data_IF_563190593971
#
_entry.id   IF_563190593971
#
_cell.length_a   1.000
_cell.length_b   1.000
_cell.length_c   1.000
_cell.angle_alpha   90.00
_cell.angle_beta   90.00
_cell.angle_gamma   90.00
#
_symmetry.space_group_name_H-M   'P 1'
#
loop_
_entity.id
_entity.type
_entity.pdbx_description
1 polymer ?
#
# COMPACT_ATOMS: atom_id res chain seq x y z
N UNK A 1 -26.24 -8.63 17.03
CA UNK A 1 -25.45 -8.34 18.17
C UNK A 1 -24.88 -8.14 16.77
N UNK A 2 -23.75 -7.20 16.96
CA UNK A 2 -22.42 -7.16 15.89
C UNK A 2 -21.78 -8.55 15.88
N UNK A 3 -21.57 -9.17 14.70
CA UNK A 3 -20.65 -9.85 14.70
C UNK A 3 -18.83 -10.05 15.11
N UNK A 4 -18.28 -10.22 16.00
CA UNK A 4 -16.73 -9.64 16.28
C UNK A 4 -16.21 -10.63 15.56
N UNK A 5 -15.62 -10.68 14.30
CA UNK A 5 -14.46 -10.87 13.51
C UNK A 5 -13.51 -11.78 14.32
N UNK A 6 -13.50 -13.07 14.40
CA UNK A 6 -11.89 -14.04 14.85
C UNK A 6 -10.92 -13.04 15.11
N UNK A 7 -10.25 -12.35 15.57
CA UNK A 7 -9.51 -12.10 15.75
C UNK A 7 -7.96 -12.65 14.77
N UNK A 8 -7.21 -11.83 14.01
CA UNK A 8 -6.49 -12.68 13.18
C UNK A 8 -5.38 -13.16 13.93
N UNK A 9 -4.64 -14.61 14.00
CA UNK A 9 -3.55 -15.18 14.32
C UNK A 9 -2.45 -14.44 14.47
N UNK A 10 -1.46 -14.06 15.48
CA UNK A 10 -0.07 -13.26 15.42
C UNK A 10 0.23 -14.22 14.28
N UNK A 11 0.57 -15.16 13.41
CA UNK A 11 1.24 -15.76 12.37
C UNK A 11 0.47 -14.70 10.93
N UNK A 12 -0.53 -14.93 11.01
CA UNK A 12 -1.65 -14.30 9.89
C UNK A 12 -1.16 -13.16 9.97
N UNK A 13 -0.28 -12.29 11.21
CA UNK A 13 0.06 -10.53 10.88
C UNK A 13 1.96 -10.55 10.30
N UNK A 14 2.30 -11.69 10.13
CA UNK A 14 3.59 -11.73 9.69
C UNK A 14 3.72 -11.19 8.19
N UNK A 15 4.37 -11.02 7.22
CA UNK A 15 4.62 -10.76 5.85
C UNK A 15 4.97 -12.09 5.66
N UNK A 16 3.74 -12.50 3.97
CA UNK A 16 3.55 -13.35 3.26
C UNK A 16 5.05 -13.43 2.34
N UNK A 17 5.03 -14.15 1.63
CA UNK A 17 6.07 -14.06 0.32
C UNK A 17 5.14 -14.16 -0.86
N UNK A 18 5.70 -12.83 -1.63
CA UNK A 18 5.29 -12.48 -2.93
C UNK A 18 5.46 -13.76 -4.24
N UNK A 19 4.42 -14.13 -4.51
CA UNK A 19 5.03 -15.10 -5.97
C UNK A 19 5.71 -13.92 -7.19
N UNK A 20 6.05 -14.90 -7.71
CA UNK A 20 6.99 -14.53 -8.81
C UNK A 20 6.15 -13.52 -9.55
N UNK A 21 4.70 -13.50 -9.97
CA UNK A 21 3.74 -13.02 -10.82
C UNK A 21 3.56 -11.68 -10.12
N UNK A 22 3.13 -11.24 -8.80
CA UNK A 22 2.68 -10.95 -7.94
C UNK A 22 3.83 -9.62 -7.75
N UNK A 23 5.25 -10.02 -7.84
CA UNK A 23 6.47 -9.32 -7.98
C UNK A 23 6.48 -8.58 -8.97
N UNK A 24 6.02 -9.51 -10.17
CA UNK A 24 6.50 -8.51 -11.35
C UNK A 24 5.67 -7.00 -11.15
N UNK A 25 4.28 -7.76 -11.20
CA UNK A 25 2.89 -6.83 -10.36
C UNK A 25 3.29 -5.46 -10.01
N UNK A 26 3.96 -6.01 -8.57
CA UNK A 26 4.39 -4.93 -7.75
C UNK A 26 5.27 -3.73 -8.35
N UNK A 27 6.54 -4.27 -8.87
CA UNK A 27 7.69 -3.70 -9.81
C UNK A 27 7.13 -2.81 -11.12
N UNK A 28 5.61 -3.10 -11.39
CA UNK A 28 4.95 -2.49 -12.62
C UNK A 28 4.21 -1.13 -11.85
N UNK A 29 3.36 -1.44 -10.61
CA UNK A 29 2.55 -0.50 -9.91
C UNK A 29 3.65 0.53 -9.38
N UNK A 30 4.73 -0.05 -8.83
CA UNK A 30 5.35 1.39 -8.08
C UNK A 30 5.93 1.80 -8.99
N UNK A 31 6.81 1.72 -10.28
CA UNK A 31 6.94 2.63 -11.29
C UNK A 31 5.44 3.47 -11.91
N UNK A 32 4.44 3.19 -12.30
CA UNK A 32 3.49 4.05 -12.17
C UNK A 32 2.86 5.15 -11.16
N UNK A 33 2.93 4.15 -9.73
CA UNK A 33 2.77 5.60 -9.10
C UNK A 33 3.88 6.19 -8.63
N UNK A 34 5.28 6.15 -8.31
CA UNK A 34 6.26 6.99 -8.46
C UNK A 34 6.19 7.89 -9.56
N UNK A 35 5.88 7.66 -10.79
CA UNK A 35 5.87 8.55 -12.12
C UNK A 35 4.81 9.71 -11.84
N UNK A 36 3.80 9.11 -11.29
CA UNK A 36 2.55 10.03 -11.03
C UNK A 36 2.68 10.97 -9.45
N UNK A 37 3.29 10.82 -8.96
CA UNK A 37 3.48 11.33 -7.52
C UNK A 37 4.57 12.36 -7.20
N UNK A 38 6.20 11.89 -7.94
CA UNK A 38 7.30 12.38 -8.52
C UNK A 38 6.58 13.71 -9.10
N UNK A 39 7.54 15.03 -8.46
CA UNK A 39 7.39 15.94 -9.37
C UNK A 39 6.37 17.15 -8.57
N UNK A 40 5.92 16.63 -7.94
CA UNK A 40 4.83 17.89 -6.82
C UNK A 40 5.77 17.84 -5.68
N UNK A 41 6.53 18.79 -5.12
CA UNK A 41 7.58 19.60 -4.29
C UNK A 41 6.15 19.71 -2.69
N UNK A 42 6.61 18.84 -1.41
CA UNK A 42 6.41 18.68 -0.75
C UNK A 42 4.62 18.32 -0.54
N UNK A 43 4.29 17.11 -1.10
CA UNK A 43 2.82 16.43 -1.43
C UNK A 43 1.62 16.68 0.18
N UNK A 44 0.58 16.72 -0.46
CA UNK A 44 0.06 16.75 0.50
C UNK A 44 -0.61 15.71 1.10
N UNK A 45 -1.28 14.99 1.82
CA UNK A 45 -2.17 13.74 1.95
C UNK A 45 -3.10 13.96 0.30
N UNK A 46 -3.82 14.78 0.42
CA UNK A 46 -4.97 15.13 -0.65
C UNK A 46 -4.45 14.79 -2.08
N UNK A 47 -3.05 15.73 -2.11
CA UNK A 47 -2.41 15.19 -3.83
C UNK A 47 -1.96 14.15 -3.98
N UNK A 48 -1.69 13.15 -2.76
CA UNK A 48 -1.22 11.55 -2.86
C UNK A 48 -2.59 10.89 -3.46
N UNK A 49 -3.55 10.81 -2.72
CA UNK A 49 -5.00 10.12 -2.80
C UNK A 49 -5.46 10.82 -4.33
N UNK A 50 -5.36 12.12 -4.79
CA UNK A 50 -5.63 12.28 -6.29
C UNK A 50 -4.59 11.82 -7.01
N UNK A 51 -3.54 11.59 -7.08
CA UNK A 51 -2.77 11.10 -7.93
C UNK A 51 -2.94 9.66 -7.76
N UNK A 52 -3.37 8.91 -7.00
CA UNK A 52 -3.56 7.37 -6.76
C UNK A 52 -4.85 7.23 -7.34
N UNK A 53 -6.16 8.21 -7.40
CA UNK A 53 -7.41 8.12 -7.77
C UNK A 53 -6.78 8.38 -9.37
N UNK A 54 -6.43 9.39 -9.81
CA UNK A 54 -6.08 9.28 -11.15
C UNK A 54 -5.00 8.16 -12.18
N UNK A 55 -4.90 7.39 -11.27
CA UNK A 55 -4.07 6.15 -11.67
C UNK A 55 -5.18 5.50 -12.01
N UNK A 56 -6.17 5.11 -11.32
CA UNK A 56 -7.40 4.61 -11.57
C UNK A 56 -7.60 3.20 -10.15
N UNK A 57 -6.93 3.79 -9.29
CA UNK A 57 -7.05 3.18 -7.45
C UNK A 57 -7.98 3.92 -7.10
N UNK A 58 -9.31 2.96 -6.68
CA UNK A 58 -10.00 3.36 -5.47
C UNK A 58 -10.04 3.11 -4.48
N UNK A 59 -11.05 4.24 -3.46
CA UNK A 59 -10.80 4.76 -2.09
C UNK A 59 -10.60 3.27 -1.67
N UNK A 60 -11.38 2.40 -1.39
CA UNK A 60 -11.39 1.18 -0.52
C UNK A 60 -10.03 0.50 -1.10
N UNK A 61 -9.05 0.94 -1.51
CA UNK A 61 -7.77 0.43 -1.79
C UNK A 61 -6.49 0.84 -1.06
N UNK A 62 -6.64 2.28 -0.66
CA UNK A 62 -6.09 3.50 -0.62
C UNK A 62 -6.41 3.71 0.98
N UNK A 63 -5.27 3.20 1.15
CA UNK A 63 -5.06 2.79 2.84
C UNK A 63 -4.02 3.90 3.54
N UNK A 64 -4.39 4.83 5.04
CA UNK A 64 -3.32 5.14 5.73
C UNK A 64 -2.82 6.61 5.31
N UNK A 65 -3.42 7.39 4.69
CA UNK A 65 -2.68 8.58 3.74
C UNK A 65 -2.65 9.10 4.40
N UNK A 66 -1.59 9.83 5.14
CA UNK A 66 -0.97 10.73 6.10
C UNK A 66 0.10 11.06 6.08
N UNK A 67 0.52 12.34 6.77
CA UNK A 67 1.73 13.00 6.91
C UNK A 67 2.33 12.48 8.10
N UNK A 68 3.99 12.35 7.83
CA UNK A 68 4.44 11.85 8.83
C UNK A 68 6.28 12.54 8.98
N UNK A 69 6.07 13.56 9.38
CA UNK A 69 7.01 14.72 8.94
C UNK A 69 6.81 15.70 8.07
N UNK A 70 8.18 15.58 6.78
CA UNK A 70 8.18 15.91 5.97
C UNK A 70 7.56 15.08 4.31
N UNK A 71 7.28 14.15 4.83
CA UNK A 71 6.37 12.88 3.99
C UNK A 71 4.80 12.37 3.99
N UNK A 72 4.81 12.16 3.05
CA UNK A 72 3.15 11.83 3.20
C UNK A 72 3.89 9.89 3.17
N UNK A 73 2.85 9.23 3.75
CA UNK A 73 2.86 7.65 3.69
C UNK A 73 1.41 7.17 3.39
N UNK A 74 1.47 5.98 2.86
CA UNK A 74 0.37 5.69 2.69
C UNK A 74 0.67 4.00 2.07
N UNK A 75 -0.56 3.38 1.92
CA UNK A 75 -0.60 2.02 1.76
C UNK A 75 -1.44 1.46 0.55
N UNK A 76 -1.55 0.71 -0.18
CA UNK A 76 -2.21 0.06 -1.18
C UNK A 76 -2.88 -1.09 -1.33
N UNK A 77 -3.89 -1.52 -0.91
CA UNK A 77 -4.04 -2.82 -1.20
C UNK A 77 -4.64 -3.53 -2.44
N UNK A 78 -3.61 -4.03 -3.25
CA UNK A 78 -3.53 -4.90 -4.51
C UNK A 78 -4.16 -6.21 -5.04
N UNK A 79 -4.77 -6.70 -3.42
CA UNK A 79 -5.48 -8.10 -3.81
C UNK A 79 -6.44 -8.23 -4.72
N UNK A 80 -6.27 -9.07 -5.53
CA UNK A 80 -7.36 -9.69 -6.74
C UNK A 80 -7.41 -11.08 -6.23
N UNK A 81 -8.75 -11.44 -6.06
CA UNK A 81 -8.99 -12.58 -6.15
C UNK A 81 -8.09 -14.10 -5.82
N UNK A 82 -7.69 -12.92 -4.50
CA UNK A 82 -7.19 -14.23 -3.45
C UNK A 82 -5.51 -13.48 -3.49
N UNK A 83 -5.32 -13.04 -4.20
CA UNK A 83 -3.81 -12.62 -4.25
C UNK A 83 -3.60 -12.04 -2.99
N UNK A 84 -2.18 -11.90 -2.40
CA UNK A 84 -1.18 -10.91 -1.13
C UNK A 84 -1.08 -10.16 -1.50
N UNK A 85 -0.88 -9.28 -2.91
CA UNK A 85 0.09 -7.78 -3.09
C UNK A 85 -0.38 -6.61 -2.27
N UNK A 86 0.55 -6.21 -1.02
CA UNK A 86 -0.23 -4.52 -0.61
C UNK A 86 1.44 -3.74 -1.33
N UNK A 87 1.09 -2.68 -1.55
CA UNK A 87 2.48 -1.53 -1.58
C UNK A 87 2.20 -0.60 -0.30
N UNK A 88 3.39 -0.33 0.30
CA UNK A 88 3.42 0.88 1.78
C UNK A 88 4.33 1.72 0.36
N UNK A 89 4.06 2.72 0.72
CA UNK A 89 4.31 4.12 -0.53
C UNK A 89 4.79 5.27 0.54
N UNK A 90 6.09 5.73 0.31
CA UNK A 90 6.12 6.96 1.42
C UNK A 90 6.79 7.83 0.11
N UNK A 91 6.27 9.26 0.09
CA UNK A 91 7.24 10.41 -0.86
C UNK A 91 7.45 11.55 -0.13
N UNK A 92 8.23 12.67 -0.29
CA UNK A 92 8.54 14.14 -0.22
C UNK A 92 8.53 14.66 -1.38
N UNK A 93 7.47 14.45 -2.69
CA UNK A 93 7.23 15.04 -3.62
C UNK A 93 8.45 15.08 -4.96
N UNK A 94 9.76 15.23 -4.13
CA UNK A 94 10.83 14.61 -4.94
C UNK A 94 11.30 13.22 -5.28
N UNK A 95 11.05 12.38 -4.16
CA UNK A 95 11.09 11.05 -4.51
C UNK A 95 10.79 10.01 -3.38
N UNK A 96 9.87 9.33 -4.22
CA UNK A 96 8.88 8.03 -4.26
C UNK A 96 9.18 6.98 -3.83
N UNK A 97 9.53 6.26 -2.81
CA UNK A 97 9.56 5.08 -2.29
C UNK A 97 8.47 3.95 -2.22
N UNK A 98 8.24 3.00 -3.03
CA UNK A 98 7.05 2.31 -3.10
C UNK A 98 7.72 0.52 -2.57
N UNK A 99 7.51 0.14 -1.48
CA UNK A 99 7.82 -1.05 -0.95
C UNK A 99 6.35 -2.20 -1.07
N UNK A 100 6.82 -3.02 -1.64
CA UNK A 100 5.69 -4.55 -2.08
C UNK A 100 5.77 -5.36 -0.85
N UNK A 101 4.67 -5.68 -0.17
CA UNK A 101 4.97 -6.95 0.60
C UNK A 101 3.85 -7.89 0.09
N UNK A 102 3.44 -9.77 0.71
CA UNK A 102 2.28 -9.86 0.91
C UNK A 102 2.12 -9.97 1.95
N UNK A 103 0.19 -10.12 2.26
CA UNK A 103 -0.30 -9.80 3.38
C UNK A 103 -1.22 -10.92 2.85
N UNK A 104 -1.43 -12.10 4.20
CA UNK A 104 -2.76 -12.81 4.85
C UNK A 104 -4.53 -12.15 4.21
N UNK A 105 -5.33 -12.58 3.44
CA UNK A 105 -6.53 -12.31 3.56
C UNK A 105 -7.15 -11.98 4.68
N UNK A 106 -6.82 -12.32 5.97
CA UNK A 106 -7.38 -12.35 7.12
C UNK A 106 -6.67 -10.98 7.60
N UNK A 107 -6.18 -10.57 7.10
CA UNK A 107 -5.38 -9.31 7.86
C UNK A 107 -5.08 -7.91 7.01
N UNK A 108 -5.51 -6.60 7.33
CA UNK A 108 -5.44 -5.76 6.38
C UNK A 108 -3.94 -5.53 6.22
N UNK A 109 -4.06 -4.85 5.02
CA UNK A 109 -2.90 -4.17 4.86
C UNK A 109 -1.45 -3.32 5.83
N UNK A 110 -2.48 -2.77 6.01
CA UNK A 110 -1.99 -1.53 7.00
C UNK A 110 -1.28 -1.92 8.32
N UNK A 111 -2.29 -3.75 8.96
CA UNK A 111 -1.23 -4.41 9.94
C UNK A 111 -0.77 -5.38 10.09
N UNK A 112 0.02 -5.74 8.76
CA UNK A 112 1.16 -6.46 8.32
C UNK A 112 2.52 -6.01 8.99
N UNK A 113 3.40 -6.81 10.02
CA UNK A 113 4.55 -6.90 9.94
C UNK A 113 5.09 -7.04 9.25
N UNK A 114 6.25 -5.89 8.90
CA UNK A 114 6.62 -5.89 7.58
C UNK A 114 8.17 -6.64 7.94
N UNK A 115 9.12 -7.11 7.38
CA UNK A 115 10.12 -8.12 7.29
C UNK A 115 11.25 -6.37 7.58
N UNK A 116 11.93 -6.33 8.38
CA UNK A 116 13.36 -4.96 7.80
C UNK A 116 14.11 -5.46 7.60
#
# INVERSE_FOLDING_TARGET
MPSEKPRPTEAATEEVELSPVETCAASHHARRITKAIDGTPDPTPSHVKEALRGLGYIDERIHGVQRSGEKVTFVLDLRVMGGQLCLSGRTNGTRTAIEPYGASVEVDCTEVRRRG
#
